data_IF_701831329853
#
_entry.id   IF_701831329853
#
_cell.length_a   1.000
_cell.length_b   1.000
_cell.length_c   1.000
_cell.angle_alpha   90.00
_cell.angle_beta   90.00
_cell.angle_gamma   90.00
#
_symmetry.space_group_name_H-M   'P 1'
#
loop_
_entity.id
_entity.type
_entity.pdbx_description
1 polymer ?
#
# COMPACT_ATOMS: atom_id res chain seq x y z
N UNK A 1 36.62 -48.45 9.36
CA UNK A 1 36.88 -47.28 8.64
C UNK A 1 35.45 -46.60 7.93
N UNK A 2 34.96 -45.54 7.92
CA UNK A 2 34.24 -44.79 7.51
C UNK A 2 34.35 -44.13 6.21
N UNK A 3 33.35 -44.81 5.31
CA UNK A 3 33.57 -44.16 3.75
C UNK A 3 33.23 -42.37 4.00
N UNK A 4 34.21 -41.52 3.28
CA UNK A 4 33.80 -40.19 3.27
C UNK A 4 32.57 -40.22 2.30
N UNK A 5 32.25 -38.92 2.98
CA UNK A 5 30.62 -38.45 2.71
C UNK A 5 31.25 -38.01 1.12
N UNK A 6 29.62 -38.51 0.27
CA UNK A 6 29.57 -38.52 -0.98
C UNK A 6 29.85 -36.60 -1.82
N UNK A 7 30.70 -36.61 -2.46
CA UNK A 7 30.97 -35.06 -2.58
C UNK A 7 29.83 -34.66 -3.18
N UNK A 8 28.96 -35.09 -4.33
CA UNK A 8 28.12 -34.94 -5.12
C UNK A 8 27.05 -34.78 -3.96
N UNK A 9 26.39 -34.99 -3.04
CA UNK A 9 25.26 -35.09 -2.64
C UNK A 9 25.29 -33.33 -1.28
N UNK A 10 26.78 -33.19 -1.33
CA UNK A 10 26.95 -32.16 -0.83
C UNK A 10 26.67 -30.46 -1.81
N UNK A 11 27.38 -30.76 -2.79
CA UNK A 11 27.03 -29.46 -3.62
C UNK A 11 25.39 -29.62 -4.55
N UNK A 12 24.86 -31.31 -4.61
CA UNK A 12 23.33 -30.97 -4.82
C UNK A 12 22.56 -30.55 -3.65
N UNK A 13 23.31 -30.65 -2.67
CA UNK A 13 22.56 -29.52 -1.67
C UNK A 13 22.55 -28.14 -1.74
N UNK A 14 23.77 -27.61 -1.98
CA UNK A 14 24.20 -25.78 -2.24
C UNK A 14 23.40 -25.33 -3.39
N UNK A 15 22.92 -26.09 -4.24
CA UNK A 15 22.31 -25.57 -5.04
C UNK A 15 20.73 -25.54 -5.11
N UNK A 16 20.00 -26.20 -3.89
CA UNK A 16 18.86 -25.99 -3.25
C UNK A 16 18.26 -25.09 -2.22
N UNK A 17 19.36 -24.17 -1.52
CA UNK A 17 19.49 -23.90 -0.42
C UNK A 17 19.07 -21.89 -1.08
N UNK A 18 18.10 -21.31 -0.74
CA UNK A 18 18.00 -19.58 -1.13
C UNK A 18 18.87 -19.03 -0.24
N UNK A 19 19.73 -18.63 -0.90
CA UNK A 19 21.00 -17.78 -0.33
C UNK A 19 20.62 -16.66 0.68
N UNK A 20 21.11 -16.28 1.40
CA UNK A 20 20.48 -15.22 2.22
C UNK A 20 19.82 -13.39 1.51
N UNK A 21 21.05 -13.74 0.38
CA UNK A 21 20.98 -12.63 -0.23
C UNK A 21 19.71 -12.69 -1.57
N UNK A 22 19.33 -14.08 -1.56
CA UNK A 22 17.82 -14.71 -2.04
C UNK A 22 16.69 -14.30 -1.53
N UNK A 23 16.31 -14.09 -0.56
CA UNK A 23 15.79 -14.62 1.09
C UNK A 23 15.47 -13.02 1.05
N UNK A 24 16.41 -11.89 1.21
CA UNK A 24 16.44 -10.49 1.27
C UNK A 24 16.02 -9.83 -0.02
N UNK A 25 16.11 -10.13 -1.22
CA UNK A 25 15.56 -10.02 -2.05
C UNK A 25 14.24 -10.14 -2.42
N UNK A 26 13.62 -11.03 -2.08
CA UNK A 26 12.13 -11.67 -2.10
C UNK A 26 11.39 -10.97 -1.22
N UNK A 27 12.02 -10.85 0.28
CA UNK A 27 11.31 -9.91 0.97
C UNK A 27 10.68 -8.83 0.90
N UNK A 28 11.91 -7.92 0.18
CA UNK A 28 11.83 -6.37 -0.17
C UNK A 28 10.63 -6.66 -1.47
N UNK A 29 10.80 -7.27 -2.09
CA UNK A 29 9.79 -7.33 -3.52
C UNK A 29 8.48 -7.96 -2.35
N UNK A 30 8.07 -8.43 -1.48
CA UNK A 30 6.62 -8.87 -1.18
C UNK A 30 6.40 -7.45 -0.48
N UNK A 31 7.31 -7.03 0.76
CA UNK A 31 6.86 -5.42 0.91
C UNK A 31 6.83 -4.42 0.07
N UNK A 32 7.32 -4.65 -0.73
CA UNK A 32 7.00 -3.58 -1.92
C UNK A 32 5.78 -3.61 -2.71
N UNK A 33 5.20 -4.97 -2.94
CA UNK A 33 3.79 -5.47 -3.82
C UNK A 33 2.92 -5.03 -2.93
N UNK A 34 3.11 -5.32 -1.83
CA UNK A 34 2.20 -4.72 -0.22
C UNK A 34 2.10 -3.27 -0.33
N UNK A 35 3.32 -2.18 0.04
CA UNK A 35 3.18 -0.85 0.15
C UNK A 35 1.92 -0.66 -1.42
N UNK A 36 2.30 -1.25 -2.68
CA UNK A 36 1.53 -0.47 -4.13
C UNK A 36 0.61 -1.24 -3.75
N UNK A 37 -0.10 -2.39 -3.23
CA UNK A 37 -1.34 -2.81 -2.88
C UNK A 37 -1.91 -1.87 -1.95
N UNK A 38 -1.91 -1.42 -0.59
CA UNK A 38 -2.30 -1.02 -0.34
C UNK A 38 -2.05 0.68 -0.26
N UNK A 39 -1.43 1.12 -1.25
CA UNK A 39 -1.40 2.63 -1.77
C UNK A 39 -2.43 2.65 -2.52
N UNK A 40 -2.86 1.60 -3.57
CA UNK A 40 -4.18 1.55 -4.67
C UNK A 40 -5.42 1.28 -3.56
N UNK A 41 -5.19 1.17 -2.85
CA UNK A 41 -6.41 0.49 -1.72
C UNK A 41 -7.10 2.18 -1.74
N UNK A 42 -5.97 2.59 -0.56
CA UNK A 42 -6.44 3.68 -0.30
C UNK A 42 -6.69 4.79 -0.87
N UNK A 43 -5.99 5.23 -2.40
CA UNK A 43 -6.33 5.77 -3.30
C UNK A 43 -7.51 5.93 -3.80
N UNK A 44 -8.17 4.34 -4.30
CA UNK A 44 -9.67 4.02 -4.58
C UNK A 44 -10.73 4.66 -3.41
N UNK A 45 -10.36 4.42 -1.97
CA UNK A 45 -11.01 5.19 -1.02
C UNK A 45 -11.06 6.33 -0.86
N UNK A 46 -9.97 7.32 -0.95
CA UNK A 46 -9.72 8.74 -1.58
C UNK A 46 -11.03 8.85 -2.50
N UNK A 47 -10.71 8.66 -3.56
CA UNK A 47 -11.84 8.73 -5.02
C UNK A 47 -13.59 8.69 -4.71
N UNK A 48 -13.74 7.36 -3.79
CA UNK A 48 -14.97 7.47 -3.55
C UNK A 48 -15.51 8.40 -2.51
N UNK A 49 -14.37 8.79 -1.80
CA UNK A 49 -15.11 9.80 -0.52
C UNK A 49 -15.15 11.59 -1.48
N UNK A 50 -14.06 11.77 -1.95
CA UNK A 50 -14.40 12.55 -2.89
C UNK A 50 -15.52 12.65 -3.63
N UNK A 51 -15.84 11.56 -4.70
CA UNK A 51 -17.35 11.36 -5.42
C UNK A 51 -18.28 11.45 -4.01
N UNK A 52 -18.28 11.41 -3.34
CA UNK A 52 -19.57 10.96 -2.05
C UNK A 52 -19.48 12.79 -1.76
N UNK A 53 -18.44 13.64 -0.95
CA UNK A 53 -18.80 14.83 -1.24
C UNK A 53 -18.90 15.53 -2.47
N UNK A 54 -18.81 15.86 -3.65
CA UNK A 54 -18.96 16.34 -4.88
C UNK A 54 -20.53 15.93 -5.24
N UNK A 55 -21.19 15.08 -4.83
CA UNK A 55 -22.55 15.11 -5.38
C UNK A 55 -23.19 16.24 -5.34
N UNK A 56 -24.14 17.00 -6.34
CA UNK A 56 -25.04 18.10 -6.33
C UNK A 56 -26.22 17.46 -5.12
N UNK A 57 -26.69 18.55 -4.43
CA UNK A 57 -28.13 17.88 -4.05
C UNK A 57 -28.78 19.09 -4.32
N UNK A 58 -29.97 18.18 -4.70
CA UNK A 58 -31.20 19.37 -5.56
C UNK A 58 -32.30 19.59 -4.25
N UNK A 59 -32.30 20.54 -4.20
CA UNK A 59 -33.23 21.11 -3.76
C UNK A 59 -34.72 20.85 -3.14
N UNK A 60 -35.10 20.74 -2.00
CA UNK A 60 -36.53 20.03 -1.73
C UNK A 60 -36.32 18.66 -1.86
N UNK A 61 -35.50 17.70 -2.38
CA UNK A 61 -35.07 16.52 -2.42
C UNK A 61 -34.53 15.54 -0.76
N UNK A 62 -36.00 15.93 0.31
CA UNK A 62 -35.20 15.46 1.46
C UNK A 62 -34.67 13.67 1.89
N UNK A 63 -34.79 12.86 0.43
CA UNK A 63 -34.43 11.64 0.95
C UNK A 63 -33.26 12.15 0.20
N UNK A 64 -32.67 12.42 -0.61
CA UNK A 64 -31.55 12.55 -1.58
C UNK A 64 -30.44 12.90 -0.21
N UNK A 65 -30.66 14.36 0.58
CA UNK A 65 -30.12 14.89 1.86
C UNK A 65 -29.87 13.57 3.07
N UNK A 66 -30.69 12.78 2.92
CA UNK A 66 -31.39 12.16 4.01
C UNK A 66 -30.29 10.75 4.03
N UNK A 67 -29.96 10.39 2.36
CA UNK A 67 -28.92 9.24 2.17
C UNK A 67 -27.77 9.69 2.17
N UNK A 68 -27.42 10.98 1.92
CA UNK A 68 -26.42 11.63 1.58
C UNK A 68 -25.63 11.82 3.19
N UNK A 69 -26.00 12.22 3.99
CA UNK A 69 -25.99 12.42 5.19
C UNK A 69 -25.53 10.91 5.94
N UNK A 70 -25.92 10.16 5.97
CA UNK A 70 -25.82 8.71 6.39
C UNK A 70 -24.75 8.28 5.47
N UNK A 71 -24.39 8.37 3.95
CA UNK A 71 -22.83 8.21 3.14
C UNK A 71 -21.69 9.38 4.11
N UNK A 72 -21.68 10.21 4.38
CA UNK A 72 -20.96 11.45 5.01
C UNK A 72 -20.43 10.96 6.65
N UNK A 73 -21.65 10.32 6.83
CA UNK A 73 -21.77 9.60 8.13
C UNK A 73 -20.10 8.61 8.29
N UNK A 74 -20.82 7.25 7.39
CA UNK A 74 -19.95 6.25 7.45
C UNK A 74 -18.22 6.23 7.07
N UNK A 75 -18.42 7.65 6.23
CA UNK A 75 -16.95 8.18 5.94
C UNK A 75 -16.05 8.69 6.78
N UNK A 76 -16.75 9.71 7.75
CA UNK A 76 -16.22 10.22 9.17
C UNK A 76 -15.81 9.17 10.42
N UNK A 77 -17.05 7.57 10.16
CA UNK A 77 -16.59 6.58 11.17
C UNK A 77 -15.41 5.85 10.80
N UNK A 78 -15.01 5.91 9.15
CA UNK A 78 -13.78 5.53 8.80
C UNK A 78 -12.60 6.29 8.76
N UNK A 79 -12.71 6.97 9.21
CA UNK A 79 -11.43 8.17 9.33
C UNK A 79 -10.51 8.30 10.23
N UNK A 80 -10.62 7.38 11.23
CA UNK A 80 -9.70 7.15 12.16
C UNK A 80 -8.27 6.01 11.82
N UNK A 81 -9.51 4.91 10.97
CA UNK A 81 -8.61 3.64 10.71
C UNK A 81 -7.91 4.15 9.53
N UNK A 82 -8.34 5.09 8.54
CA UNK A 82 -7.62 5.21 7.19
C UNK A 82 -6.28 5.90 7.35
N UNK A 83 -6.34 7.14 8.83
CA UNK A 83 -5.77 7.62 9.23
C UNK A 83 -4.16 6.80 9.57
N UNK A 84 -4.48 6.05 10.47
CA UNK A 84 -3.66 4.31 10.72
C UNK A 84 -3.32 4.33 9.28
N UNK A 85 -3.89 3.88 8.16
CA UNK A 85 -3.45 3.17 6.94
C UNK A 85 -2.41 4.09 6.44
N UNK A 86 -2.73 5.04 6.64
CA UNK A 86 -2.05 6.21 5.87
C UNK A 86 -0.29 6.46 6.59
N UNK A 87 -0.77 6.58 8.02
CA UNK A 87 0.80 6.40 8.37
C UNK A 87 1.40 5.46 8.46
N UNK A 88 0.66 4.11 8.23
CA UNK A 88 1.93 2.74 7.86
C UNK A 88 2.27 3.06 6.08
N UNK A 89 1.33 3.47 5.35
CA UNK A 89 1.78 3.79 3.71
C UNK A 89 3.12 4.92 4.08
N UNK A 90 3.25 5.89 5.08
CA UNK A 90 3.97 7.04 4.87
C UNK A 90 5.54 6.34 5.60
N UNK A 91 5.40 5.60 6.48
CA UNK A 91 6.28 5.06 7.13
C UNK A 91 6.74 3.60 6.11
N UNK A 92 6.40 2.64 5.88
CA UNK A 92 6.49 2.16 4.72
C UNK A 92 7.27 2.39 3.59
N UNK A 93 6.77 3.72 2.98
CA UNK A 93 7.11 3.47 1.90
C UNK A 93 8.51 4.71 1.70
N UNK A 94 8.86 5.55 2.85
CA UNK A 94 10.21 5.99 3.46
C UNK A 94 11.22 4.58 3.74
N UNK A 95 11.23 3.69 3.58
CA UNK A 95 11.81 2.23 4.15
C UNK A 95 12.00 1.84 2.47
N UNK A 96 10.77 1.01 1.92
CA UNK A 96 10.60 0.19 1.01
C UNK A 96 11.36 0.93 -0.63
N UNK A 97 10.86 2.32 -0.50
CA UNK A 97 10.89 2.86 -2.03
C UNK A 97 12.76 3.33 -2.28
N UNK A 98 13.71 3.42 -1.00
CA UNK A 98 14.50 3.77 -0.76
C UNK A 98 15.48 2.57 -0.96
N UNK A 99 15.01 1.18 -0.77
CA UNK A 99 15.60 -0.13 -0.60
C UNK A 99 15.28 -0.93 -1.81
N UNK A 100 14.28 -0.41 -2.18
CA UNK A 100 13.60 -1.50 -3.49
C UNK A 100 14.63 -1.77 -4.55
N UNK A 101 14.30 -3.22 -5.32
CA UNK A 101 15.14 -3.27 -6.39
C UNK A 101 14.32 -3.34 -7.53
N UNK A 102 13.91 -1.90 -7.64
CA UNK A 102 13.13 -1.26 -8.86
C UNK A 102 13.76 -0.22 -9.61
N UNK A 103 13.59 0.19 -10.61
CA UNK A 103 13.94 1.31 -11.80
C UNK A 103 13.79 2.51 -10.70
N UNK A 104 14.46 3.76 -11.19
CA UNK A 104 14.58 4.87 -11.04
C UNK A 104 13.38 5.80 -11.07
N UNK A 105 12.58 5.56 -12.35
CA UNK A 105 11.31 5.90 -12.65
C UNK A 105 10.50 5.27 -11.79
N UNK A 106 10.62 4.16 -11.51
CA UNK A 106 9.28 3.79 -11.02
C UNK A 106 9.09 4.07 -9.72
N UNK A 107 10.75 3.97 -8.90
CA UNK A 107 10.20 5.07 -7.27
C UNK A 107 9.44 5.68 -7.58
N UNK A 108 10.43 7.14 -8.59
CA UNK A 108 9.71 8.61 -8.27
C UNK A 108 8.01 8.80 -8.69
N UNK A 109 8.01 7.02 -9.29
CA UNK A 109 6.21 7.18 -9.79
C UNK A 109 5.49 6.68 -8.44
N UNK A 110 5.96 6.21 -7.63
CA UNK A 110 5.51 5.46 -6.50
C UNK A 110 5.33 6.81 -5.68
N UNK A 111 6.82 7.56 -5.53
CA UNK A 111 6.76 8.14 -4.40
C UNK A 111 6.02 9.65 -4.73
N UNK A 112 5.67 9.87 -5.73
CA UNK A 112 4.98 11.20 -6.36
C UNK A 112 3.40 10.72 -6.02
N UNK A 113 3.07 9.43 -6.09
CA UNK A 113 1.83 9.07 -6.14
C UNK A 113 1.29 8.89 -4.78
N UNK A 114 2.40 8.13 -3.53
CA UNK A 114 2.43 8.25 -2.49
C UNK A 114 1.84 10.06 -1.46
N UNK A 115 2.79 11.17 -2.81
CA UNK A 115 2.88 12.46 -2.40
C UNK A 115 1.39 12.94 -2.30
N UNK A 116 1.02 12.89 -3.72
CA UNK A 116 -0.92 13.37 -4.08
C UNK A 116 -1.75 12.30 -3.17
N UNK A 117 -1.16 11.36 -2.71
CA UNK A 117 -2.38 10.69 -1.64
C UNK A 117 -2.30 10.96 -0.05
N UNK A 118 -1.08 11.26 0.27
CA UNK A 118 -1.21 12.38 1.36
C UNK A 118 -1.85 14.05 0.85
N UNK A 119 -1.81 14.79 -0.17
CA UNK A 119 -2.61 16.05 -0.65
C UNK A 119 -4.01 15.69 -0.76
N UNK A 120 -4.36 14.80 -1.14
CA UNK A 120 -6.15 14.27 -1.09
C UNK A 120 -6.42 13.96 0.18
N UNK A 121 -5.60 13.37 0.86
CA UNK A 121 -6.12 13.16 2.50
C UNK A 121 -6.17 14.31 3.22
N UNK A 122 -5.11 15.43 2.95
CA UNK A 122 -5.55 16.91 3.43
C UNK A 122 -7.17 17.32 3.38
N UNK A 123 -7.17 17.27 2.23
CA UNK A 123 -9.02 17.98 1.89
C UNK A 123 -9.80 16.81 2.07
N UNK A 124 -9.66 15.42 2.20
CA UNK A 124 -10.96 14.25 2.62
C UNK A 124 -11.26 14.79 4.39
N UNK A 125 -9.98 15.19 5.26
CA UNK A 125 -9.85 15.07 6.65
C UNK A 125 -10.51 16.66 6.93
N UNK A 126 -10.79 17.40 6.34
CA UNK A 126 -10.91 18.88 6.60
C UNK A 126 -12.70 19.46 6.25
#
# INVERSE_FOLDING_TARGET
MSAPPNHALVLRAAVDQPTASYVRLEEQKNILSEFQRDLNEFVLWLEEADKISGIPLEPGNEQQLKEKLEQVKLLEEELPLRQGILKQLNETGGTVLVSAPISPEEQDKLENKLKQTNLQWIKVRH
#
